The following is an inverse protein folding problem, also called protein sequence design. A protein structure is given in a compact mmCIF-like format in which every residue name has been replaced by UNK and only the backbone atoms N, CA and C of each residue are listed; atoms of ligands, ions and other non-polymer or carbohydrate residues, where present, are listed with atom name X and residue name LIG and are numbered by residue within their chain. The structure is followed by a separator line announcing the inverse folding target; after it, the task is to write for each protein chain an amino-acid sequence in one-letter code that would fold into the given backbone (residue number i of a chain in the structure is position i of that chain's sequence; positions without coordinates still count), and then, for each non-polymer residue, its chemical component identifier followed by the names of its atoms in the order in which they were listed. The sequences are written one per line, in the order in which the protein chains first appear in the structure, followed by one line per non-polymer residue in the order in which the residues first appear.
data_IF_959446263719
#
_entry.id   IF_959446263719
#
_cell.length_a   1.000
_cell.length_b   1.000
_cell.length_c   1.000
_cell.angle_alpha   90.00
_cell.angle_beta   90.00
_cell.angle_gamma   90.00
#
_symmetry.space_group_name_H-M   'P 1'
#
loop_
_entity.id
_entity.type
_entity.pdbx_description
1 polymer ?
#
# COMPACT_ATOMS: atom_id res chain seq x y z
N UNK A 1 -31.57 40.45 -17.69
CA UNK A 1 -31.91 38.56 -17.73
C UNK A 1 -30.72 38.03 -18.85
N UNK A 2 -29.44 37.77 -18.39
CA UNK A 2 -28.41 36.85 -19.04
C UNK A 2 -29.02 35.83 -19.60
N UNK A 3 -28.80 35.50 -20.96
CA UNK A 3 -29.04 34.26 -21.47
C UNK A 3 -27.54 33.75 -21.14
N UNK A 4 -27.69 32.56 -19.86
CA UNK A 4 -26.02 31.96 -20.10
C UNK A 4 -26.04 30.95 -20.67
N UNK A 5 -25.35 31.21 -21.73
CA UNK A 5 -24.81 30.23 -23.23
C UNK A 5 -24.91 28.65 -22.62
N UNK A 6 -25.74 27.67 -23.13
CA UNK A 6 -26.08 26.53 -22.52
C UNK A 6 -24.42 25.33 -22.87
N UNK A 7 -23.53 26.41 -23.72
CA UNK A 7 -22.15 25.71 -24.19
C UNK A 7 -21.80 26.12 -22.94
N UNK A 8 -21.61 27.55 -22.24
CA UNK A 8 -20.93 27.90 -21.04
C UNK A 8 -21.58 27.20 -19.69
N UNK A 9 -22.28 26.85 -19.64
CA UNK A 9 -23.07 26.22 -18.36
C UNK A 9 -22.70 24.65 -18.63
N UNK A 10 -22.36 23.62 -19.92
CA UNK A 10 -22.07 22.34 -20.11
C UNK A 10 -20.49 22.41 -20.38
N UNK A 11 -19.58 23.51 -20.30
CA UNK A 11 -18.40 23.47 -19.50
C UNK A 11 -18.04 23.89 -18.58
N UNK A 12 -18.62 24.35 -17.31
CA UNK A 12 -18.99 24.34 -16.34
C UNK A 12 -19.00 23.08 -15.52
N UNK A 13 -20.01 22.28 -16.04
CA UNK A 13 -20.22 21.11 -15.55
C UNK A 13 -19.30 20.43 -16.05
N UNK A 14 -18.59 20.24 -16.74
CA UNK A 14 -17.52 19.23 -17.15
C UNK A 14 -16.14 19.56 -16.25
N UNK A 15 -15.85 20.80 -16.34
CA UNK A 15 -15.27 21.10 -14.84
C UNK A 15 -15.32 20.14 -13.71
N UNK A 16 -16.63 19.73 -13.40
CA UNK A 16 -17.29 19.76 -12.01
C UNK A 16 -17.15 17.88 -11.81
N UNK A 17 -16.96 17.34 -13.15
CA UNK A 17 -16.93 15.89 -12.79
C UNK A 17 -15.81 15.45 -13.18
N UNK A 18 -15.38 14.54 -11.76
CA UNK A 18 -13.68 13.68 -11.81
C UNK A 18 -13.88 12.85 -12.64
N UNK A 19 -12.91 12.09 -13.28
CA UNK A 19 -13.00 11.01 -13.81
C UNK A 19 -11.77 9.90 -13.34
N UNK A 20 -11.86 9.08 -14.27
CA UNK A 20 -10.81 7.77 -13.81
C UNK A 20 -10.52 7.19 -14.75
N UNK A 21 -8.97 7.35 -15.23
CA UNK A 21 -8.53 6.64 -16.23
C UNK A 21 -7.77 5.26 -15.82
N UNK A 22 -7.98 3.58 -16.01
CA UNK A 22 -7.43 2.43 -15.84
C UNK A 22 -5.71 2.72 -17.03
N UNK A 23 -5.27 2.34 -16.30
CA UNK A 23 -3.34 2.52 -17.24
C UNK A 23 -2.66 0.89 -17.13
N UNK A 24 -2.45 0.75 -18.24
CA UNK A 24 -1.81 -0.64 -17.88
C UNK A 24 0.09 -0.13 -18.16
N UNK A 25 0.11 -0.77 -16.61
CA UNK A 25 1.86 -0.36 -15.85
C UNK A 25 2.58 -0.62 -16.75
N UNK A 26 2.71 -1.79 -17.17
CA UNK A 26 3.94 -2.54 -17.79
C UNK A 26 3.11 -3.31 -19.60
N UNK A 27 4.43 -3.79 -19.86
CA UNK A 27 4.36 -4.57 -21.26
C UNK A 27 3.82 -5.70 -21.74
N UNK A 28 4.14 -6.37 -20.47
CA UNK A 28 3.06 -7.64 -20.13
C UNK A 28 1.36 -7.83 -20.30
N UNK A 29 1.31 -6.60 -19.33
CA UNK A 29 -0.07 -6.65 -19.10
C UNK A 29 -1.00 -5.85 -20.55
N UNK A 30 0.33 -4.51 -21.42
CA UNK A 30 -0.21 -4.15 -22.87
C UNK A 30 -0.77 -5.18 -23.68
N UNK A 31 0.20 -6.25 -23.97
CA UNK A 31 0.29 -7.40 -24.96
C UNK A 31 -0.91 -8.10 -24.68
N UNK A 32 -1.41 -8.52 -23.17
CA UNK A 32 -2.52 -9.07 -22.59
C UNK A 32 -3.60 -8.63 -23.83
N UNK A 33 -3.75 -7.17 -23.34
CA UNK A 33 -5.03 -6.60 -23.71
C UNK A 33 -5.02 -5.95 -25.61
N UNK A 34 -3.86 -6.44 -26.12
CA UNK A 34 -3.66 -6.72 -27.85
C UNK A 34 -4.74 -7.58 -28.21
N UNK A 35 -4.88 -8.53 -27.81
CA UNK A 35 -5.66 -9.83 -28.05
C UNK A 35 -7.41 -8.94 -28.22
N UNK A 36 -7.50 -8.22 -27.49
CA UNK A 36 -9.37 -7.70 -28.17
C UNK A 36 -8.44 -6.54 -29.39
N UNK A 37 -9.60 -6.75 -29.99
CA UNK A 37 -9.50 -5.89 -31.49
C UNK A 37 -9.82 -4.48 -31.25
N UNK A 38 -10.70 -4.19 -30.34
CA UNK A 38 -11.05 -2.69 -30.24
C UNK A 38 -10.07 -2.04 -29.48
N UNK A 39 -9.15 -2.30 -28.80
CA UNK A 39 -7.83 -2.10 -28.11
C UNK A 39 -6.48 -1.79 -29.19
N UNK A 40 -6.36 -0.68 -29.49
CA UNK A 40 -6.19 -0.31 -30.98
C UNK A 40 -4.34 0.24 -30.77
N UNK A 41 -4.11 0.19 -29.96
CA UNK A 41 -2.52 0.62 -29.25
C UNK A 41 -1.82 -0.58 -29.78
N UNK A 42 -0.90 0.69 -30.78
CA UNK A 42 0.22 -0.63 -31.23
C UNK A 42 1.58 -1.34 -30.39
N UNK A 43 1.91 0.24 -29.49
CA UNK A 43 3.46 -0.33 -28.73
C UNK A 43 2.23 0.24 -26.97
N UNK A 44 3.20 0.25 -26.56
CA UNK A 44 3.20 0.64 -24.55
C UNK A 44 3.54 1.71 -25.03
N UNK A 45 4.78 2.34 -24.99
CA UNK A 45 5.26 3.31 -25.10
C UNK A 45 4.43 4.65 -25.65
N UNK A 46 3.90 4.29 -26.74
CA UNK A 46 2.82 5.29 -27.41
C UNK A 46 1.53 5.28 -26.87
N UNK A 47 1.06 3.97 -26.45
CA UNK A 47 -0.20 4.14 -25.37
C UNK A 47 0.13 5.28 -24.16
N UNK A 48 0.85 5.15 -23.51
CA UNK A 48 1.52 6.00 -22.55
C UNK A 48 1.27 7.24 -22.34
N UNK A 49 2.28 7.69 -23.88
CA UNK A 49 2.29 8.96 -24.47
C UNK A 49 0.71 9.68 -24.42
N UNK A 50 -0.10 8.57 -25.56
CA UNK A 50 -1.36 9.33 -25.91
C UNK A 50 -2.40 9.52 -24.65
N UNK A 51 -2.08 8.36 -23.18
CA UNK A 51 -2.65 8.98 -22.54
C UNK A 51 -2.35 10.29 -21.60
N UNK A 52 -1.17 10.11 -21.42
CA UNK A 52 -0.30 11.23 -20.89
C UNK A 52 -0.83 12.66 -21.57
N UNK A 53 -1.18 13.04 -23.14
CA UNK A 53 -1.16 13.73 -23.83
C UNK A 53 -3.19 14.13 -23.26
N UNK A 54 -3.76 12.97 -23.12
CA UNK A 54 -5.13 13.11 -22.75
C UNK A 54 -5.46 13.97 -21.41
N UNK A 55 -4.21 13.03 -20.50
CA UNK A 55 -4.51 14.21 -18.59
C UNK A 55 -4.07 15.14 -18.95
N UNK A 56 -2.74 15.52 -19.31
CA UNK A 56 -2.53 16.88 -19.49
C UNK A 56 -3.52 17.63 -20.21
N UNK A 57 -4.55 17.18 -21.03
CA UNK A 57 -5.50 18.38 -21.76
C UNK A 57 -6.35 18.05 -20.94
N UNK A 58 -6.90 17.22 -20.06
CA UNK A 58 -7.73 17.53 -18.60
C UNK A 58 -7.84 17.75 -17.87
N UNK A 59 -6.45 18.11 -17.24
CA UNK A 59 -5.64 19.05 -16.36
C UNK A 59 -5.76 20.48 -16.60
N UNK A 60 -5.46 20.57 -17.64
CA UNK A 60 -5.08 22.10 -18.51
C UNK A 60 -7.03 22.99 -18.43
N UNK A 61 -7.96 21.69 -18.43
CA UNK A 61 -9.30 22.30 -18.38
C UNK A 61 -9.63 22.37 -17.14
N UNK A 62 -8.77 21.97 -16.17
CA UNK A 62 -9.46 22.21 -14.78
C UNK A 62 -10.42 20.76 -14.33
N UNK A 63 -10.30 19.76 -15.21
CA UNK A 63 -10.54 18.25 -14.84
C UNK A 63 -9.32 17.67 -14.00
N UNK A 64 -10.41 16.93 -12.64
CA UNK A 64 -9.65 16.04 -11.59
C UNK A 64 -9.76 14.72 -12.41
N UNK A 65 -8.67 14.29 -12.81
CA UNK A 65 -8.37 12.76 -12.82
C UNK A 65 -8.31 11.82 -11.71
N UNK A 66 -8.00 10.62 -11.55
CA UNK A 66 -7.22 9.50 -10.81
C UNK A 66 -7.02 8.58 -11.98
N UNK A 67 -5.79 7.87 -11.63
CA UNK A 67 -5.03 6.77 -12.05
C UNK A 67 -5.57 5.74 -11.68
N UNK A 68 -5.84 4.70 -12.16
CA UNK A 68 -5.78 3.14 -11.70
C UNK A 68 -5.37 2.18 -12.00
N UNK A 69 -4.35 0.98 -11.72
CA UNK A 69 -3.42 0.20 -12.41
C UNK A 69 -5.00 -0.90 -12.87
N UNK A 70 -4.86 -1.17 -14.33
CA UNK A 70 -5.86 -2.11 -15.07
C UNK A 70 -4.82 -2.87 -15.23
N UNK A 71 -5.30 -4.17 -14.62
CA UNK A 71 -4.95 -5.72 -14.82
C UNK A 71 -5.83 -6.29 -15.57
N UNK A 72 -5.41 -6.81 -16.79
CA UNK A 72 -6.33 -7.45 -17.85
C UNK A 72 -6.78 -8.71 -17.80
N UNK A 73 -6.39 -9.66 -16.36
CA UNK A 73 -6.43 -10.82 -15.75
C UNK A 73 -7.93 -10.53 -14.93
N UNK A 74 -7.80 -9.37 -14.13
CA UNK A 74 -8.89 -9.09 -13.45
C UNK A 74 -10.43 -8.76 -14.71
N UNK A 75 -9.52 -7.58 -15.01
CA UNK A 75 -10.42 -7.79 -16.63
C UNK A 75 -11.05 -8.78 -17.04
N UNK A 76 -10.77 -9.52 -17.08
CA UNK A 76 -11.21 -10.68 -18.20
C UNK A 76 -12.08 -11.14 -16.89
N UNK A 77 -12.07 -11.83 -15.81
CA UNK A 77 -12.25 -12.42 -14.38
C UNK A 77 -14.10 -11.43 -14.34
N UNK A 78 -13.89 -9.99 -14.38
CA UNK A 78 -15.00 -9.25 -14.38
C UNK A 78 -16.22 -8.85 -15.50
N UNK A 79 -15.54 -9.55 -16.58
CA UNK A 79 -16.34 -9.96 -17.69
C UNK A 79 -16.96 -11.06 -17.96
N UNK A 80 -16.45 -11.81 -17.40
CA UNK A 80 -16.95 -13.74 -17.56
C UNK A 80 -17.87 -13.23 -16.14
N UNK A 81 -17.77 -13.01 -15.35
CA UNK A 81 -18.19 -12.75 -13.80
C UNK A 81 -19.50 -11.93 -14.10
N UNK A 82 -19.74 -10.63 -15.12
CA UNK A 82 -20.78 -10.08 -15.42
C UNK A 82 -21.57 -10.64 -16.00
N UNK A 83 -20.83 -11.40 -17.11
CA UNK A 83 -21.56 -11.43 -18.62
C UNK A 83 -21.12 -10.10 -19.66
N UNK A 84 -20.22 -9.97 -19.36
CA UNK A 84 -19.97 -8.49 -20.56
C UNK A 84 -18.98 -9.33 -21.60
N UNK A 85 -19.02 -8.56 -22.70
CA UNK A 85 -17.74 -8.78 -23.63
C UNK A 85 -16.94 -7.96 -23.32
N UNK A 86 -15.93 -8.81 -23.22
CA UNK A 86 -14.48 -8.24 -23.22
C UNK A 86 -13.92 -7.43 -24.27
N UNK A 87 -14.14 -7.35 -25.55
CA UNK A 87 -13.75 -6.86 -26.38
C UNK A 87 -14.30 -5.16 -26.83
N UNK A 88 -15.60 -5.05 -25.94
CA UNK A 88 -16.51 -4.03 -26.34
C UNK A 88 -15.98 -2.67 -25.04
N UNK A 89 -15.46 -1.82 -26.02
CA UNK A 89 -14.94 -0.33 -24.98
C UNK A 89 -16.26 -0.04 -24.39
N UNK A 90 -17.32 -0.55 -23.99
CA UNK A 90 -18.02 0.14 -23.05
C UNK A 90 -18.08 -0.99 -21.62
N UNK A 91 -17.35 -2.30 -21.99
CA UNK A 91 -17.38 -2.94 -20.76
C UNK A 91 -15.68 -2.72 -20.33
N UNK A 92 -14.92 -1.91 -21.49
CA UNK A 92 -13.41 -1.63 -20.38
C UNK A 92 -13.64 -0.42 -19.43
N UNK A 93 -14.54 0.22 -19.94
CA UNK A 93 -15.18 1.84 -19.29
C UNK A 93 -15.95 0.95 -18.02
N UNK A 94 -16.87 0.15 -17.98
CA UNK A 94 -17.22 -0.32 -16.86
C UNK A 94 -16.66 -0.93 -15.87
N UNK A 95 -15.38 -1.73 -16.28
CA UNK A 95 -14.67 -2.14 -15.75
C UNK A 95 -13.36 -0.94 -15.00
N UNK A 96 -13.25 0.31 -15.47
CA UNK A 96 -12.67 1.17 -15.34
C UNK A 96 -13.74 2.24 -13.84
N UNK A 97 -14.99 1.95 -13.89
CA UNK A 97 -15.58 2.72 -12.88
C UNK A 97 -15.68 1.47 -12.08
N UNK A 98 -16.02 0.29 -11.80
CA UNK A 98 -15.33 -0.45 -10.66
C UNK A 98 -14.52 -0.52 -10.31
N UNK A 99 -12.88 0.05 -11.12
CA UNK A 99 -11.58 0.05 -10.07
C UNK A 99 -11.58 1.26 -8.95
N UNK A 100 -12.63 2.46 -9.35
CA UNK A 100 -12.63 4.07 -8.82
C UNK A 100 -13.27 3.42 -7.33
N UNK A 101 -13.84 2.02 -7.05
CA UNK A 101 -14.33 1.77 -5.97
C UNK A 101 -13.42 0.76 -5.18
N UNK A 102 -12.79 -0.50 -6.02
CA UNK A 102 -12.48 -1.62 -5.60
C UNK A 102 -10.62 -1.33 -6.31
N UNK A 103 -10.18 -0.18 -6.60
CA UNK A 103 -8.73 -0.66 -7.16
C UNK A 103 -8.05 0.37 -6.81
N UNK A 104 -7.00 0.23 -6.71
CA UNK A 104 -5.51 0.78 -6.24
C UNK A 104 -5.84 2.33 -7.44
N UNK A 105 -5.28 3.08 -6.56
CA UNK A 105 -5.58 4.77 -7.35
C UNK A 105 -4.69 5.66 -7.03
N UNK A 106 -4.22 6.44 -7.61
CA UNK A 106 -3.10 7.64 -7.33
C UNK A 106 -3.84 9.04 -8.26
N UNK A 107 -4.27 10.14 -7.52
CA UNK A 107 -4.61 10.79 -8.22
C UNK A 107 -3.34 12.03 -9.04
N UNK A 108 -3.83 12.58 -10.44
CA UNK A 108 -3.32 13.10 -11.54
C UNK A 108 -3.16 14.41 -11.07
N UNK A 109 -1.46 14.68 -10.56
CA UNK A 109 -1.25 15.68 -10.55
C UNK A 109 -0.33 17.02 -11.55
N UNK A 110 -0.45 16.49 -12.72
CA UNK A 110 -0.01 16.99 -13.52
C UNK A 110 1.28 16.25 -13.82
N UNK A 111 2.38 15.47 -13.00
CA UNK A 111 3.75 14.83 -13.35
C UNK A 111 3.41 13.86 -14.44
N UNK A 112 4.74 13.65 -14.73
CA UNK A 112 4.53 12.78 -16.40
C UNK A 112 4.51 11.46 -15.65
N UNK A 113 3.82 10.34 -16.49
CA UNK A 113 3.44 9.09 -16.42
C UNK A 113 4.36 8.51 -15.32
N UNK A 114 5.71 8.80 -16.27
CA UNK A 114 6.69 7.72 -15.39
C UNK A 114 7.62 8.05 -14.12
N UNK A 115 7.00 8.99 -13.64
CA UNK A 115 7.01 9.42 -12.25
C UNK A 115 5.67 9.12 -11.62
N UNK A 116 4.47 8.79 -11.85
CA UNK A 116 3.40 8.53 -11.17
C UNK A 116 2.99 6.96 -11.21
N UNK A 117 3.75 5.73 -12.37
CA UNK A 117 3.32 4.87 -12.27
C UNK A 117 4.10 4.12 -11.13
N UNK A 118 5.09 4.52 -10.64
CA UNK A 118 6.00 3.50 -9.54
C UNK A 118 5.16 3.78 -8.40
N UNK A 119 4.87 4.85 -8.15
CA UNK A 119 3.35 5.02 -6.75
C UNK A 119 2.54 4.40 -6.93
N UNK A 120 2.25 4.20 -8.50
CA UNK A 120 0.54 3.21 -8.74
C UNK A 120 0.65 2.21 -8.48
N UNK A 121 1.92 1.55 -9.14
CA UNK A 121 2.29 -0.07 -8.76
C UNK A 121 2.21 -0.27 -7.11
N UNK A 122 3.27 0.62 -6.39
CA UNK A 122 3.46 0.74 -4.95
C UNK A 122 1.88 0.05 -4.24
N UNK A 123 1.28 1.22 -4.73
CA UNK A 123 -0.23 1.23 -4.11
C UNK A 123 -1.47 0.30 -4.53
N UNK A 124 -0.53 -0.82 -5.74
CA UNK A 124 -1.33 -2.25 -5.92
C UNK A 124 -0.88 -2.93 -5.28
N UNK A 125 0.26 -3.05 -5.04
CA UNK A 125 0.88 -3.86 -4.26
C UNK A 125 0.78 -3.87 -2.88
N UNK A 126 0.53 -2.70 -2.23
CA UNK A 126 0.07 -2.65 -0.73
C UNK A 126 -1.57 -2.99 -0.84
N UNK A 127 -2.32 -2.64 -1.93
CA UNK A 127 -3.60 -3.38 -1.68
C UNK A 127 -3.88 -4.75 -1.62
N UNK A 128 -3.09 -5.43 -2.89
CA UNK A 128 -3.40 -6.77 -2.94
C UNK A 128 -2.61 -7.31 -1.10
N UNK A 129 -1.32 -7.32 -0.81
CA UNK A 129 -1.29 -7.45 0.20
C UNK A 129 -1.88 -7.06 1.55
N UNK A 130 -2.49 -5.94 1.68
CA UNK A 130 -3.84 -6.21 2.67
C UNK A 130 -4.91 -7.02 2.51
N UNK A 131 -5.72 -7.04 0.88
CA UNK A 131 -6.48 -7.76 0.98
C UNK A 131 -6.04 -9.53 1.56
N UNK A 132 -5.26 -10.01 0.83
CA UNK A 132 -4.61 -11.18 0.94
C UNK A 132 -4.02 -11.54 2.76
N UNK A 133 -3.97 -10.51 3.18
CA UNK A 133 -3.63 -10.48 4.57
C UNK A 133 -5.07 -10.81 5.50
N UNK A 134 -6.14 -9.56 4.83
CA UNK A 134 -7.18 -9.85 5.38
C UNK A 134 -8.32 -11.04 5.53
N UNK A 135 -7.90 -11.63 4.16
CA UNK A 135 -7.97 -13.18 3.85
C UNK A 135 -7.78 -14.16 5.02
N UNK A 136 -6.67 -14.03 5.21
CA UNK A 136 -6.05 -15.10 5.75
C UNK A 136 -6.38 -14.52 7.01
N UNK A 137 -6.47 -13.55 7.69
CA UNK A 137 -7.14 -13.41 8.92
C UNK A 137 -8.52 -14.12 9.47
N UNK A 138 -9.09 -13.60 8.19
CA UNK A 138 -10.44 -14.25 8.61
C UNK A 138 -10.92 -15.82 8.38
N UNK A 139 -10.22 -15.64 8.10
CA UNK A 139 -10.10 -17.74 7.80
C UNK A 139 -9.25 -18.23 9.17
N UNK A 140 -8.72 -17.99 9.77
CA UNK A 140 -8.69 -17.77 11.17
C UNK A 140 -9.83 -18.43 12.31
N UNK A 141 -11.15 -17.99 12.11
CA UNK A 141 -12.02 -18.00 12.73
C UNK A 141 -12.00 -17.53 13.98
N UNK A 142 -13.01 -18.38 14.90
CA UNK A 142 -13.16 -18.34 16.62
C UNK A 142 -12.35 -19.63 17.21
N UNK A 143 -11.44 -18.67 18.45
CA UNK A 143 -10.79 -19.90 19.27
C UNK A 143 -11.51 -21.28 19.59
N UNK A 144 -11.06 -21.77 19.41
CA UNK A 144 -11.98 -23.58 20.21
C UNK A 144 -12.10 -23.34 21.75
N UNK A 145 -11.18 -22.57 22.29
CA UNK A 145 -11.36 -22.58 24.08
C UNK A 145 -12.26 -21.41 24.80
N UNK A 146 -12.06 -20.44 23.98
CA UNK A 146 -12.71 -19.41 24.67
C UNK A 146 -13.60 -18.68 23.57
N UNK A 147 -13.96 -18.98 22.50
CA UNK A 147 -15.27 -18.49 21.25
C UNK A 147 -14.52 -17.36 20.85
N UNK A 148 -13.57 -16.83 20.97
CA UNK A 148 -13.13 -14.97 20.38
C UNK A 148 -12.68 -15.39 19.27
N UNK A 149 -12.83 -14.12 18.27
CA UNK A 149 -12.52 -14.56 16.75
C UNK A 149 -10.78 -13.63 16.89
N UNK A 150 -10.32 -15.02 16.26
CA UNK A 150 -8.66 -14.52 16.63
C UNK A 150 -8.30 -13.81 15.87
N UNK A 151 -8.83 -13.36 14.64
CA UNK A 151 -8.47 -12.34 13.79
C UNK A 151 -8.84 -10.82 14.09
N UNK A 152 -9.85 -10.49 14.72
CA UNK A 152 -9.99 -9.26 15.28
C UNK A 152 -9.14 -9.36 16.41
N UNK A 153 -9.13 -10.22 17.29
CA UNK A 153 -8.34 -9.93 18.64
C UNK A 153 -6.88 -9.83 18.40
N UNK A 154 -6.44 -10.58 17.38
CA UNK A 154 -4.78 -10.22 16.86
C UNK A 154 -4.65 -8.70 16.07
N UNK A 155 -5.99 -8.04 15.26
CA UNK A 155 -5.71 -7.00 14.76
C UNK A 155 -5.59 -5.67 16.44
N UNK A 156 -6.75 -5.87 16.87
CA UNK A 156 -6.77 -5.15 18.35
C UNK A 156 -5.52 -5.22 19.09
N UNK A 157 -4.62 -6.06 19.27
CA UNK A 157 -3.55 -6.03 19.75
C UNK A 157 -2.67 -5.57 18.97
N UNK A 158 -2.12 -5.60 17.39
CA UNK A 158 -1.60 -4.88 16.54
C UNK A 158 -1.86 -3.85 16.45
N UNK A 159 -2.74 -2.92 16.09
CA UNK A 159 -3.18 -1.56 16.43
C UNK A 159 -2.29 -0.97 18.27
N UNK A 160 -2.50 -2.04 19.29
CA UNK A 160 -2.19 -1.48 20.57
C UNK A 160 -0.90 -0.93 20.69
N UNK A 161 -0.39 -2.10 20.10
CA UNK A 161 1.33 -2.36 19.82
C UNK A 161 2.08 -1.19 18.60
N UNK A 162 1.34 -0.69 18.12
CA UNK A 162 1.58 0.09 16.49
C UNK A 162 1.52 1.80 17.46
N UNK A 163 0.32 1.57 18.20
CA UNK A 163 0.20 3.10 19.09
C UNK A 163 1.40 3.42 20.02
N UNK A 164 1.89 1.76 20.60
CA UNK A 164 2.69 2.32 21.69
C UNK A 164 4.67 2.60 21.10
N UNK A 165 4.65 2.00 19.83
CA UNK A 165 5.55 1.83 18.87
C UNK A 165 5.84 3.40 18.69
N UNK A 166 4.71 4.28 18.33
CA UNK A 166 4.62 5.49 18.01
C UNK A 166 4.81 6.69 19.08
N UNK A 167 4.31 5.92 20.58
CA UNK A 167 4.02 6.90 21.40
C UNK A 167 5.64 7.10 21.67
N UNK A 168 6.15 5.97 21.67
CA UNK A 168 7.75 5.70 22.33
C UNK A 168 8.98 6.35 21.70
N UNK A 169 8.34 6.44 20.23
CA UNK A 169 9.45 6.33 19.32
C UNK A 169 10.34 7.86 19.49
N UNK A 170 11.56 7.69 19.36
CA UNK A 170 12.50 9.25 19.30
C UNK A 170 11.70 10.19 18.44
N UNK A 171 11.16 11.88 18.91
CA UNK A 171 11.23 12.91 17.93
C UNK A 171 11.58 12.35 16.71
N UNK A 172 11.23 12.94 15.55
CA UNK A 172 11.71 12.97 13.87
C UNK A 172 10.05 12.38 12.97
N UNK A 173 10.90 12.38 11.51
CA UNK A 173 10.21 11.46 10.79
C UNK A 173 10.38 9.86 10.88
N UNK A 174 9.12 8.84 11.12
CA UNK A 174 9.23 7.59 11.36
C UNK A 174 8.99 6.75 10.45
N UNK A 175 9.89 6.25 9.72
CA UNK A 175 9.74 5.28 8.74
C UNK A 175 9.60 3.47 9.32
N UNK A 176 8.57 3.14 9.06
CA UNK A 176 8.43 1.61 9.71
C UNK A 176 8.12 0.52 8.63
N UNK A 177 8.77 -0.75 8.83
CA UNK A 177 8.52 -1.32 7.96
C UNK A 177 8.21 -3.08 8.88
N UNK A 178 6.99 -3.60 8.85
CA UNK A 178 7.27 -4.86 9.06
C UNK A 178 6.57 -6.53 8.34
N UNK A 179 8.14 -7.19 8.54
CA UNK A 179 7.98 -8.40 7.24
C UNK A 179 7.48 -9.39 8.25
N UNK A 180 6.42 -10.25 7.24
CA UNK A 180 6.31 -11.19 8.13
C UNK A 180 6.08 -12.56 7.27
N UNK A 181 6.64 -13.69 7.64
CA UNK A 181 7.01 -14.91 7.16
C UNK A 181 5.58 -15.44 6.23
N UNK A 182 4.97 -15.81 5.21
CA UNK A 182 3.57 -16.55 4.57
C UNK A 182 4.23 -17.61 3.41
N UNK A 183 3.43 -17.98 3.05
CA UNK A 183 3.43 -18.97 2.39
C UNK A 183 2.48 -18.03 0.96
N UNK A 184 3.00 -18.11 -0.32
CA UNK A 184 4.15 -18.36 -1.26
C UNK A 184 5.24 -17.51 -0.45
N UNK A 185 4.79 -16.21 -0.48
CA UNK A 185 5.99 -15.05 -0.22
C UNK A 185 6.07 -14.36 1.34
N UNK A 186 6.83 -13.63 1.47
CA UNK A 186 7.03 -12.69 2.65
C UNK A 186 5.92 -11.68 2.37
N UNK A 187 5.31 -11.03 3.32
CA UNK A 187 4.11 -9.98 3.31
C UNK A 187 5.22 -8.78 4.07
N UNK A 188 4.98 -7.83 3.04
CA UNK A 188 6.14 -6.65 3.64
C UNK A 188 5.05 -5.65 3.70
N UNK A 189 4.87 -4.89 4.79
CA UNK A 189 3.96 -3.31 4.88
C UNK A 189 5.15 -2.57 5.35
N UNK A 190 4.97 -1.03 4.50
CA UNK A 190 5.47 0.38 5.19
C UNK A 190 4.44 0.93 5.79
N UNK A 191 4.83 2.16 6.77
CA UNK A 191 4.14 2.58 7.36
C UNK A 191 5.43 4.23 7.77
N UNK A 192 4.96 5.27 7.03
CA UNK A 192 5.20 6.29 7.16
C UNK A 192 4.60 7.35 8.12
N UNK A 193 5.31 7.98 9.15
CA UNK A 193 4.56 8.71 10.36
C UNK A 193 5.44 9.56 10.61
N UNK A 194 5.19 10.54 9.66
CA UNK A 194 5.69 12.22 9.91
C UNK A 194 5.06 12.74 10.59
N UNK A 195 6.24 13.71 11.36
CA UNK A 195 5.94 14.67 12.34
C UNK A 195 5.62 16.17 11.68
N UNK A 196 4.38 16.66 12.12
CA UNK A 196 4.43 18.18 11.08
C UNK A 196 4.80 19.08 12.22
N UNK A 197 4.89 20.38 11.67
CA UNK A 197 5.63 21.44 12.10
C UNK A 197 5.24 21.53 14.07
N UNK A 198 4.31 21.16 14.31
CA UNK A 198 3.60 21.44 15.90
C UNK A 198 4.01 20.01 16.52
N UNK A 199 4.70 18.92 15.66
CA UNK A 199 4.91 17.81 16.39
C UNK A 199 4.26 16.33 16.40
N UNK A 200 2.88 17.14 15.59
CA UNK A 200 1.38 15.96 15.56
C UNK A 200 2.21 14.98 14.34
N UNK A 201 1.64 13.67 14.64
CA UNK A 201 2.10 12.85 13.64
C UNK A 201 1.08 12.42 13.09
N UNK A 202 1.24 12.37 11.61
CA UNK A 202 0.52 12.39 10.74
C UNK A 202 0.87 11.17 9.97
N UNK A 203 -0.16 10.54 9.69
CA UNK A 203 -0.45 8.77 9.44
C UNK A 203 -1.13 9.11 8.22
N UNK A 204 -0.94 8.02 7.01
CA UNK A 204 -2.23 7.58 5.87
C UNK A 204 -2.69 6.66 6.49
N UNK A 205 -4.07 6.69 6.44
CA UNK A 205 -4.68 5.80 7.22
C UNK A 205 -5.03 4.12 6.62
N UNK A 206 -4.80 4.29 5.16
CA UNK A 206 -4.74 3.34 4.32
C UNK A 206 -3.41 2.68 4.56
N UNK A 207 -2.28 2.84 5.06
CA UNK A 207 -0.59 2.58 5.04
C UNK A 207 -1.00 2.07 6.51
N UNK A 208 -1.55 2.88 7.18
CA UNK A 208 -1.49 1.95 8.91
C UNK A 208 -2.53 1.06 9.09
N UNK A 209 -3.38 1.12 7.85
CA UNK A 209 -4.52 -0.13 8.20
C UNK A 209 -3.73 -1.09 7.65
N UNK A 210 -3.03 -0.99 6.29
CA UNK A 210 -2.05 -2.61 6.07
C UNK A 210 -1.45 -3.32 6.92
N UNK A 211 -0.19 -2.28 7.24
CA UNK A 211 0.68 -2.43 8.03
C UNK A 211 0.27 -3.27 9.69
N UNK A 212 -1.18 -2.68 9.77
CA UNK A 212 -1.82 -3.10 11.49
C UNK A 212 -2.49 -4.45 10.88
N UNK A 213 -2.52 -4.94 9.38
CA UNK A 213 -3.35 -5.91 9.03
C UNK A 213 -2.48 -7.27 8.84
N UNK A 214 -1.03 -6.84 8.65
CA UNK A 214 0.45 -7.39 8.50
C UNK A 214 0.31 -8.21 9.56
N UNK A 215 1.06 -6.85 10.53
CA UNK A 215 1.24 -7.23 11.67
C UNK A 215 0.41 -8.31 12.75
N UNK A 216 -1.02 -7.82 12.83
CA UNK A 216 -1.54 -8.79 13.26
C UNK A 216 -1.86 -10.40 12.29
N UNK A 217 -1.72 -10.38 11.46
CA UNK A 217 -1.66 -11.84 10.67
C UNK A 217 -0.44 -12.57 11.36
N UNK A 218 1.13 -11.87 11.58
CA UNK A 218 2.13 -11.96 12.13
C UNK A 218 1.96 -13.19 13.93
N UNK A 219 1.24 -11.74 14.13
CA UNK A 219 0.60 -12.44 15.42
C UNK A 219 -0.47 -13.02 15.92
N UNK A 220 -1.23 -13.41 14.69
CA UNK A 220 -2.07 -14.74 14.89
C UNK A 220 -1.43 -15.94 14.29
N UNK A 221 -0.63 -15.78 13.42
CA UNK A 221 -0.07 -17.05 12.76
C UNK A 221 1.40 -17.68 13.75
N UNK A 222 1.73 -16.96 14.73
CA UNK A 222 2.79 -17.05 15.08
C UNK A 222 4.10 -16.90 14.28
N UNK A 223 3.77 -16.90 12.80
CA UNK A 223 4.88 -16.97 11.89
C UNK A 223 6.03 -16.16 11.79
N UNK A 224 7.43 -16.40 12.05
CA UNK A 224 8.47 -15.31 12.20
C UNK A 224 8.53 -14.20 10.87
N UNK A 225 9.08 -13.52 12.08
CA UNK A 225 8.88 -11.76 11.24
C UNK A 225 9.63 -10.94 11.81
N UNK A 226 9.91 -9.84 11.80
CA UNK A 226 10.43 -8.45 11.80
C UNK A 226 9.96 -7.47 12.01
N UNK A 227 9.75 -6.08 12.88
CA UNK A 227 9.44 -4.79 12.26
C UNK A 227 10.21 -4.15 12.76
N UNK A 228 10.98 -3.10 12.02
CA UNK A 228 11.84 -2.27 11.52
C UNK A 228 11.37 -0.88 11.87
N UNK A 229 12.15 0.67 12.94
CA UNK A 229 11.76 1.75 12.67
C UNK A 229 12.60 2.60 12.37
N UNK A 230 12.88 2.56 11.67
CA UNK A 230 13.60 4.15 11.45
C UNK A 230 13.23 5.89 11.26
N UNK A 231 14.04 6.13 12.01
CA UNK A 231 13.67 7.95 12.92
C UNK A 231 14.52 8.66 11.91
N UNK A 232 13.85 9.63 11.25
CA UNK A 232 15.08 10.89 10.41
C UNK A 232 14.27 11.70 10.83
N UNK A 233 15.41 12.79 11.53
CA UNK A 233 16.07 14.30 12.05
C UNK A 233 16.69 15.22 11.74
N UNK A 234 16.54 16.12 11.40
CA UNK A 234 17.28 17.06 10.59
C UNK A 234 18.75 17.12 11.27
N UNK A 235 20.26 17.44 10.77
CA UNK A 235 21.42 17.49 11.66
C UNK A 235 21.64 16.21 12.65
N UNK A 236 20.96 15.24 12.63
CA UNK A 236 20.80 14.08 13.46
C UNK A 236 21.59 13.02 12.33
N UNK A 237 22.42 11.94 12.60
CA UNK A 237 22.43 10.81 12.26
C UNK A 237 20.93 10.08 12.38
N UNK A 238 20.36 9.04 11.44
CA UNK A 238 19.75 8.63 11.43
C UNK A 238 19.73 7.33 12.76
N UNK A 239 18.48 6.85 13.16
CA UNK A 239 18.43 6.21 14.08
C UNK A 239 17.84 4.70 13.60
N UNK A 240 18.18 3.53 13.74
CA UNK A 240 17.13 2.43 13.74
C UNK A 240 17.09 0.86 14.43
N UNK A 241 15.61 0.96 14.81
CA UNK A 241 15.31 0.08 16.00
C UNK A 241 14.49 -1.05 15.39
N UNK A 242 14.65 -2.12 16.03
CA UNK A 242 14.07 -3.41 15.54
C UNK A 242 13.39 -4.61 16.61
N UNK A 243 12.45 -4.67 16.08
CA UNK A 243 11.64 -6.44 17.06
C UNK A 243 12.16 -7.66 16.40
N UNK A 244 11.53 -8.35 16.94
CA UNK A 244 11.57 -9.85 15.84
C UNK A 244 10.57 -10.29 16.84
N UNK A 245 9.30 -10.45 15.59
CA UNK A 245 8.19 -11.15 16.09
C UNK A 245 8.04 -12.38 16.19
N UNK A 246 8.41 -13.15 16.98
CA UNK A 246 8.30 -14.87 17.80
C UNK A 246 6.70 -14.78 18.77
N UNK A 247 6.02 -15.78 17.68
CA UNK A 247 4.65 -16.21 18.67
C UNK A 247 3.49 -15.37 18.29
N UNK A 248 3.22 -14.74 19.74
CA UNK A 248 2.33 -13.57 19.43
C UNK A 248 2.76 -12.10 20.01
N UNK A 249 4.35 -11.91 20.42
CA UNK A 249 4.92 -11.04 20.94
C UNK A 249 6.39 -10.27 19.82
N UNK A 250 6.35 -8.82 20.23
CA UNK A 250 7.34 -8.75 19.75
C UNK A 250 8.30 -8.55 20.90
N UNK A 251 9.86 -9.00 20.08
CA UNK A 251 10.92 -8.71 20.84
C UNK A 251 11.30 -7.92 20.80
N UNK A 252 11.84 -7.11 21.63
CA UNK A 252 13.38 -5.88 21.16
C UNK A 252 14.51 -7.27 20.04
N UNK A 253 15.20 -6.15 19.74
CA UNK A 253 16.60 -7.06 19.01
C UNK A 253 17.64 -5.63 19.98
N UNK A 254 18.62 -6.57 20.07
CA UNK A 254 19.92 -5.51 20.25
C UNK A 254 20.57 -4.86 19.30
N UNK A 255 21.15 -3.76 19.50
CA UNK A 255 22.19 -2.76 18.15
C UNK A 255 22.44 -3.58 17.21
N UNK A 256 23.28 -4.66 17.89
CA UNK A 256 24.11 -5.55 16.96
C UNK A 256 23.04 -6.81 15.80
N UNK A 257 22.03 -7.03 16.61
CA UNK A 257 21.12 -7.77 15.85
C UNK A 257 20.32 -6.62 14.29
N UNK A 258 19.90 -5.77 15.19
CA UNK A 258 19.67 -4.97 13.80
C UNK A 258 20.73 -4.04 13.09
N UNK A 259 22.36 -4.12 13.55
CA UNK A 259 23.49 -3.66 12.14
C UNK A 259 23.35 -4.83 11.43
N UNK A 260 23.36 -6.16 12.06
CA UNK A 260 23.89 -7.39 10.93
C UNK A 260 22.39 -7.87 10.22
N UNK A 261 21.13 -7.07 10.49
CA UNK A 261 20.05 -7.22 9.62
C UNK A 261 20.42 -6.30 8.47
N UNK A 262 20.73 -5.11 8.41
CA UNK A 262 21.04 -4.18 7.47
C UNK A 262 22.29 -4.13 7.15
N UNK A 263 23.58 -5.00 7.37
CA UNK A 263 24.21 -5.43 6.59
C UNK A 263 23.83 -6.62 6.07
N UNK A 264 23.14 -7.24 5.89
CA UNK A 264 22.58 -8.32 4.93
C UNK A 264 21.41 -8.17 4.17
N UNK A 265 21.66 -8.34 2.77
CA UNK A 265 21.14 -8.19 1.66
C UNK A 265 19.83 -9.12 1.75
N UNK A 266 18.25 -8.82 1.60
CA UNK A 266 17.54 -9.16 1.75
C UNK A 266 16.55 -10.52 0.90
N UNK A 267 17.48 -10.63 -0.43
CA UNK A 267 17.18 -11.49 -1.45
C UNK A 267 18.23 -12.77 -1.17
N UNK A 268 19.41 -12.23 -1.24
CA UNK A 268 20.72 -12.73 -1.79
C UNK A 268 20.91 -13.72 -0.03
N UNK A 269 20.89 -12.80 0.81
CA UNK A 269 21.85 -13.06 1.93
C UNK A 269 23.30 -12.91 2.16
N UNK A 270 23.71 -11.98 1.05
CA UNK A 270 25.10 -11.57 0.94
C UNK A 270 25.40 -10.36 2.15
N UNK A 271 26.76 -10.21 2.64
CA UNK A 271 26.61 -9.18 3.20
C UNK A 271 27.18 -7.97 2.45
N UNK A 272 26.33 -6.75 3.25
CA UNK A 272 26.34 -4.92 2.27
C UNK A 272 27.53 -4.38 3.29
N UNK A 273 27.54 -3.61 3.06
CA UNK A 273 28.69 -3.01 3.88
C UNK A 273 27.49 -1.58 4.34
N UNK A 274 27.90 -1.33 5.82
CA UNK A 274 26.66 -0.44 6.66
C UNK A 274 26.58 0.78 5.67
N UNK A 275 25.59 1.36 6.36
CA UNK A 275 25.28 2.54 5.60
C UNK A 275 25.97 3.79 6.95
N UNK A 276 26.50 4.91 5.83
CA UNK A 276 26.91 5.77 6.45
C UNK A 276 25.95 7.10 6.97
N UNK A 277 26.21 7.31 8.52
CA UNK A 277 25.32 7.83 9.18
C UNK A 277 24.00 7.73 9.51
N UNK A 278 23.93 6.18 10.06
CA UNK A 278 23.00 5.46 10.89
C UNK A 278 23.44 5.21 12.13
N UNK A 279 22.75 5.11 13.01
CA UNK A 279 23.45 4.63 14.23
C UNK A 279 21.71 3.47 14.55
N UNK A 280 22.99 2.33 14.52
CA UNK A 280 21.34 1.09 15.08
C UNK A 280 21.53 1.16 16.60
N UNK A 281 20.32 0.69 17.15
CA UNK A 281 20.22 1.07 18.53
C UNK A 281 19.08 0.27 19.07
N UNK A 282 18.82 -0.15 20.31
CA UNK A 282 17.96 -0.93 21.28
C UNK A 282 16.92 -0.47 20.82
N UNK A 283 15.80 -0.58 20.69
CA UNK A 283 14.05 -0.11 20.33
C UNK A 283 13.80 0.17 22.26
N UNK A 284 12.81 1.32 22.09
CA UNK A 284 12.13 1.44 23.15
C UNK A 284 11.33 -0.12 23.51
N UNK A 285 11.63 0.26 25.22
CA UNK A 285 10.85 -1.20 25.69
C UNK A 285 9.22 -0.67 25.22
N UNK A 286 8.40 -1.63 24.85
CA UNK A 286 6.74 -1.54 24.43
C UNK A 286 5.91 -2.28 26.17
N UNK A 287 6.47 -2.09 27.03
CA UNK A 287 6.25 -2.75 27.98
C UNK A 287 5.35 -4.08 28.19
N UNK A 288 5.07 -4.66 29.07
CA UNK A 288 4.05 -6.05 28.59
C UNK A 288 3.15 -5.50 28.00
N UNK A 289 2.54 -6.39 27.22
CA UNK A 289 1.02 -6.04 26.80
C UNK A 289 0.42 -6.73 28.09
N UNK A 290 -1.37 -6.21 28.80
CA UNK A 290 -1.40 -5.80 29.76
C UNK A 290 -2.28 -7.75 29.12
N UNK A 291 -1.72 -9.10 30.43
CA UNK A 291 -1.79 -10.19 30.12
C UNK A 291 -3.18 -10.83 30.35
N UNK A 292 -4.14 -10.44 29.33
CA UNK A 292 -4.81 -11.78 28.83
C UNK A 292 -4.43 -12.70 28.62
N UNK A 293 -3.36 -13.04 28.76
CA UNK A 293 -2.93 -14.40 28.90
C UNK A 293 -3.43 -15.55 28.39
N UNK A 294 -4.58 -15.34 27.73
CA UNK A 294 -5.17 -17.06 27.69
C UNK A 294 -4.76 -17.44 26.70
N UNK A 295 -3.89 -18.64 27.80
CA UNK A 295 -3.19 -20.06 27.41
C UNK A 295 -3.77 -20.81 26.57
N UNK A 296 -3.71 -21.08 25.52
CA UNK A 296 -4.23 -22.02 24.56
C UNK A 296 -3.66 -23.32 24.77
#
# INVERSE_FOLDING_TARGET
MAFTDHRTMRRVLRREIAGIIGLLTDEHDFRAMRRYRTFSFDNHRTYLQQTETVLKTRAAQGTHTTLALFDPQEYADFCAETGLAPDDPASRTRFTAELAITGATVPYDGRPLTELLPALVDEAVRQATWEYASTLLARLGPCPSCGEDIGRAAFSRATALLTRILETAPPGNRHLVCSVASTPETLDAVLHADQDADGTTRLDEAEALEFTTVLALGLATGNPGGLVMRTTAPDTPDRVYGWRLRGDTLRPLTAGEVFDAYCTDAESGDLISPESGVDYCEPPDLGEEGLHRHRH
#
